data_IF_308489821635
#
_entry.id   IF_308489821635
#
_cell.length_a   1.000
_cell.length_b   1.000
_cell.length_c   1.000
_cell.angle_alpha   90.00
_cell.angle_beta   90.00
_cell.angle_gamma   90.00
#
_symmetry.space_group_name_H-M   'P 1'
#
loop_
_entity.id
_entity.type
_entity.pdbx_description
1 polymer ?
#
# COMPACT_ATOMS: atom_id res chain seq x y z
N UNK A 1 22.61 -34.33 -4.84
CA UNK A 1 21.85 -34.08 -5.44
C UNK A 1 20.96 -32.68 -4.60
N UNK A 2 20.88 -31.63 -4.83
CA UNK A 2 20.97 -30.32 -3.75
C UNK A 2 19.37 -30.08 -4.73
N UNK A 3 18.44 -29.47 -3.85
CA UNK A 3 17.43 -28.97 -3.96
C UNK A 3 16.85 -28.80 -2.42
N UNK A 4 17.45 -27.97 -1.70
CA UNK A 4 16.80 -27.29 -0.38
C UNK A 4 15.73 -26.38 -1.04
N UNK A 5 14.38 -26.22 -1.24
CA UNK A 5 13.53 -25.17 -1.31
C UNK A 5 13.55 -24.81 -0.17
N UNK A 6 14.09 -23.50 0.57
CA UNK A 6 13.95 -22.34 1.70
C UNK A 6 13.14 -21.28 1.30
N UNK A 7 11.33 -22.33 1.27
CA UNK A 7 9.71 -21.10 1.04
C UNK A 7 10.02 -20.94 2.46
N UNK A 8 10.63 -19.61 2.56
CA UNK A 8 10.15 -18.88 3.94
C UNK A 8 8.57 -18.42 4.31
N UNK A 9 8.14 -19.51 4.84
CA UNK A 9 6.92 -19.40 5.18
C UNK A 9 6.77 -17.70 6.44
N UNK A 10 7.56 -16.73 5.67
CA UNK A 10 7.34 -15.35 6.62
C UNK A 10 6.06 -14.71 6.30
N UNK A 11 5.29 -14.98 7.50
CA UNK A 11 3.53 -14.18 7.94
C UNK A 11 4.38 -12.77 8.00
N UNK A 12 4.05 -11.36 7.47
CA UNK A 12 3.77 -9.78 8.21
C UNK A 12 2.42 -9.74 8.85
N UNK A 13 2.84 -8.83 9.82
CA UNK A 13 1.76 -7.87 10.75
C UNK A 13 1.32 -6.89 9.56
N UNK A 14 -0.05 -6.89 9.38
CA UNK A 14 -0.74 -5.75 8.37
C UNK A 14 -1.48 -5.29 9.25
N UNK A 15 -1.82 -3.67 9.16
CA UNK A 15 -3.45 -3.23 9.49
C UNK A 15 -4.43 -3.81 8.91
N UNK A 16 -5.45 -3.85 9.71
CA UNK A 16 -6.36 -4.70 9.34
C UNK A 16 -7.60 -3.82 9.75
N UNK A 17 -7.96 -2.34 8.78
CA UNK A 17 -8.79 -1.23 8.99
C UNK A 17 -9.83 -1.74 7.94
N UNK A 18 -11.61 -1.45 8.80
CA UNK A 18 -12.24 -1.66 7.77
C UNK A 18 -12.51 -0.09 6.63
N UNK A 19 -13.08 0.32 5.30
CA UNK A 19 -13.40 1.28 5.40
C UNK A 19 -14.17 2.25 5.79
N UNK A 20 -14.66 1.92 6.81
CA UNK A 20 -15.57 2.54 7.66
C UNK A 20 -15.35 3.29 8.65
N UNK A 21 -14.03 2.56 9.31
CA UNK A 21 -12.95 3.16 10.13
C UNK A 21 -11.23 3.04 9.95
N UNK A 22 -11.02 3.95 8.72
CA UNK A 22 -9.93 4.03 8.32
C UNK A 22 -8.61 4.24 9.37
N UNK A 23 -8.70 4.66 10.00
CA UNK A 23 -8.12 4.97 11.67
C UNK A 23 -7.72 4.12 12.54
N UNK A 24 -8.08 3.05 12.47
CA UNK A 24 -8.55 1.61 13.26
C UNK A 24 -7.26 1.29 13.70
N UNK A 25 -6.77 0.48 14.84
CA UNK A 25 -5.40 0.37 15.56
C UNK A 25 -5.25 -1.43 15.17
N UNK A 26 -6.54 -2.15 14.49
CA UNK A 26 -6.68 -3.39 14.32
C UNK A 26 -5.71 -3.98 13.53
N UNK A 27 -4.95 -5.40 13.74
CA UNK A 27 -4.14 -5.75 12.84
C UNK A 27 -4.48 -7.39 12.39
N UNK A 28 -3.50 -7.69 11.53
CA UNK A 28 -3.65 -9.12 10.94
C UNK A 28 -2.57 -10.06 10.94
N UNK A 29 -2.36 -11.20 10.73
CA UNK A 29 -1.12 -11.87 10.10
C UNK A 29 -1.42 -12.22 8.90
N UNK A 30 -0.81 -11.91 7.97
CA UNK A 30 -1.08 -12.58 6.57
C UNK A 30 0.81 -12.86 5.60
N UNK A 31 0.66 -13.63 4.55
CA UNK A 31 2.15 -13.33 3.51
C UNK A 31 2.10 -11.92 2.65
N UNK A 32 1.48 -11.24 2.65
CA UNK A 32 1.29 -9.97 2.17
C UNK A 32 0.16 -9.03 2.78
N UNK A 33 0.69 -7.97 2.90
CA UNK A 33 -0.81 -6.78 3.44
C UNK A 33 -1.06 -6.00 2.54
N UNK A 34 -2.59 -5.89 2.46
CA UNK A 34 -2.88 -4.91 1.16
C UNK A 34 -3.50 -3.61 1.65
N UNK A 35 -3.55 -2.66 0.76
CA UNK A 35 -4.39 -1.23 0.69
C UNK A 35 -5.57 -1.57 -0.29
N UNK A 36 -6.42 -1.29 -0.33
CA UNK A 36 -7.26 -0.74 -1.10
C UNK A 36 -8.04 0.68 -1.02
N UNK A 37 -7.23 1.92 -1.85
CA UNK A 37 -8.36 3.03 -1.71
C UNK A 37 -9.34 3.39 -2.56
N UNK A 38 -10.60 3.97 -2.83
CA UNK A 38 -11.52 4.59 -3.31
C UNK A 38 -11.34 5.64 -3.08
N UNK A 39 -11.11 6.78 -4.15
CA UNK A 39 -11.04 8.31 -4.38
C UNK A 39 -12.46 8.87 -5.00
N UNK A 40 -13.09 8.96 -4.44
CA UNK A 40 -14.13 9.93 -5.62
C UNK A 40 -14.09 11.46 -5.23
N UNK A 41 -14.35 12.25 -6.01
CA UNK A 41 -14.95 13.91 -5.50
C UNK A 41 -14.55 13.98 -4.28
N UNK A 42 -13.06 14.31 -4.01
CA UNK A 42 -12.53 14.50 -2.89
C UNK A 42 -12.82 13.90 -1.59
N UNK A 43 -13.95 12.31 -1.52
CA UNK A 43 -13.62 11.93 -1.07
C UNK A 43 -13.00 10.75 -1.01
N UNK A 44 -12.02 10.00 0.14
CA UNK A 44 -10.90 8.93 0.08
C UNK A 44 -11.58 7.91 1.41
N UNK A 45 -11.86 6.41 0.87
CA UNK A 45 -12.12 5.59 1.72
C UNK A 45 -11.10 4.53 1.27
N UNK A 46 -10.44 4.19 2.68
CA UNK A 46 -9.43 3.25 2.58
C UNK A 46 -9.69 1.98 3.68
N UNK A 47 -9.06 0.84 3.01
CA UNK A 47 -9.23 -0.64 3.29
C UNK A 47 -8.17 -1.33 3.69
N UNK A 48 -8.08 -1.89 4.90
CA UNK A 48 -6.33 -2.34 4.72
C UNK A 48 -6.72 -3.57 5.45
N UNK A 49 -5.49 -4.63 5.34
CA UNK A 49 -5.66 -6.20 5.48
C UNK A 49 -4.54 -7.21 5.13
N UNK A 50 -5.02 -8.11 5.26
CA UNK A 50 -3.91 -9.20 5.13
C UNK A 50 -4.75 -10.16 4.04
N UNK A 51 -3.22 -10.78 3.09
CA UNK A 51 -3.70 -11.72 1.99
C UNK A 51 -2.68 -13.24 2.49
N UNK A 52 -3.50 -14.02 1.91
CA UNK A 52 -2.49 -15.59 1.97
C UNK A 52 -2.02 -15.39 0.58
N UNK A 53 -2.27 -14.93 -0.43
CA UNK A 53 -2.12 -15.50 -1.52
C UNK A 53 -2.90 -14.35 -2.62
N UNK A 54 -1.81 -14.39 -3.86
CA UNK A 54 -2.30 -12.83 -5.08
C UNK A 54 -2.81 -13.54 -6.09
N UNK A 55 -4.06 -13.20 -6.65
CA UNK A 55 -4.41 -13.25 -8.19
C UNK A 55 -3.85 -12.94 -8.89
N UNK A 56 -2.33 -13.23 -9.61
CA UNK A 56 -1.44 -12.95 -10.06
C UNK A 56 -1.61 -11.60 -11.08
N UNK A 57 -2.76 -10.99 -11.36
CA UNK A 57 -3.26 -9.46 -11.61
C UNK A 57 -2.53 -8.31 -11.01
N UNK A 58 -1.99 -8.68 -9.41
CA UNK A 58 -1.98 -7.38 -8.55
C UNK A 58 -0.28 -7.49 -8.29
N UNK A 59 0.39 -7.15 -8.91
CA UNK A 59 1.98 -6.77 -8.75
C UNK A 59 2.25 -6.37 -7.37
N UNK A 60 3.30 -7.47 -6.56
CA UNK A 60 3.47 -7.26 -5.35
C UNK A 60 4.62 -5.82 -5.27
N UNK A 61 4.80 -5.04 -4.40
CA UNK A 61 5.41 -3.67 -3.98
C UNK A 61 5.36 -2.27 -5.11
N UNK A 62 3.83 -2.73 -5.78
CA UNK A 62 3.43 -1.84 -6.72
C UNK A 62 1.73 -1.33 -6.15
N UNK A 63 1.13 -0.17 -6.76
CA UNK A 63 0.10 0.56 -6.65
C UNK A 63 -0.27 0.32 -8.15
N UNK A 64 -1.70 -0.65 -8.36
CA UNK A 64 -2.31 -0.62 -8.73
C UNK A 64 -3.33 0.56 -9.16
N UNK A 65 -3.70 1.52 -10.50
CA UNK A 65 -4.58 2.26 -10.45
C UNK A 65 -5.57 2.09 -11.69
N UNK A 66 -6.60 1.93 -11.21
CA UNK A 66 -8.06 1.89 -12.28
C UNK A 66 -9.00 2.74 -12.37
N UNK A 67 -8.99 3.34 -13.40
CA UNK A 67 -10.18 4.51 -13.49
C UNK A 67 -11.35 3.81 -13.29
N UNK A 68 -12.23 4.40 -12.64
CA UNK A 68 -13.89 3.47 -12.23
C UNK A 68 -14.56 4.88 -12.70
N UNK A 69 -15.21 4.07 -13.95
CA UNK A 69 -15.88 5.39 -14.28
C UNK A 69 -17.30 4.94 -14.18
N UNK A 70 -18.23 5.31 -13.01
CA UNK A 70 -19.90 5.46 -12.49
C UNK A 70 -20.67 5.34 -13.32
N UNK A 71 -21.38 4.48 -13.63
CA UNK A 71 -22.46 4.56 -14.44
C UNK A 71 -24.10 5.84 -14.10
N UNK A 72 -23.86 6.68 -15.05
CA UNK A 72 -24.95 8.00 -14.85
C UNK A 72 -24.31 8.95 -13.72
N UNK A 73 -23.14 9.21 -14.22
CA UNK A 73 -22.45 10.57 -13.07
C UNK A 73 -21.06 10.84 -14.21
N UNK A 74 -21.00 12.19 -14.42
CA UNK A 74 -19.77 12.47 -14.69
C UNK A 74 -18.71 12.12 -13.37
N UNK A 75 -18.66 11.44 -12.40
CA UNK A 75 -17.95 11.64 -11.31
C UNK A 75 -16.73 10.50 -11.84
N UNK A 76 -15.43 10.91 -11.96
CA UNK A 76 -14.19 10.74 -12.21
C UNK A 76 -13.90 9.57 -10.41
N UNK A 77 -13.65 8.20 -10.42
CA UNK A 77 -13.75 7.28 -9.32
C UNK A 77 -12.14 6.73 -9.74
N UNK A 78 -11.05 6.82 -8.69
CA UNK A 78 -10.05 6.11 -8.99
C UNK A 78 -9.79 4.86 -8.00
N UNK A 79 -9.75 3.40 -8.02
CA UNK A 79 -9.04 2.80 -7.02
C UNK A 79 -8.37 2.25 -7.65
N UNK A 80 -7.56 2.68 -6.45
CA UNK A 80 -5.98 2.16 -5.87
C UNK A 80 -5.75 1.36 -4.70
N UNK A 81 -5.04 0.28 -5.60
CA UNK A 81 -4.80 -1.10 -4.83
C UNK A 81 -3.22 -1.51 -4.34
N UNK A 82 -2.66 -1.59 -3.54
CA UNK A 82 -0.96 -2.18 -3.46
C UNK A 82 -1.04 -2.99 -2.40
N UNK A 83 -0.06 -3.58 -2.51
CA UNK A 83 0.14 -4.84 -2.13
C UNK A 83 1.74 -5.22 -1.76
N UNK A 84 1.90 -5.72 -0.46
CA UNK A 84 3.50 -5.66 -0.14
C UNK A 84 3.60 -6.64 1.04
N UNK A 85 5.06 -6.91 1.22
CA UNK A 85 5.84 -8.02 1.91
C UNK A 85 6.25 -7.50 3.40
N UNK A 86 6.09 -6.29 3.98
CA UNK A 86 6.42 -6.20 4.97
C UNK A 86 5.73 -5.69 6.03
N UNK A 87 6.42 -5.95 7.60
CA UNK A 87 5.61 -5.63 7.85
C UNK A 87 5.00 -4.33 8.50
N UNK A 88 3.34 -4.09 8.36
CA UNK A 88 2.54 -2.75 8.77
C UNK A 88 3.06 -1.93 7.59
N UNK A 89 3.36 -2.59 6.46
CA UNK A 89 3.65 -1.37 5.07
C UNK A 89 2.49 -0.72 4.42
N UNK A 90 1.54 -1.59 4.69
CA UNK A 90 0.18 -0.94 4.16
C UNK A 90 -0.55 0.39 5.00
N UNK A 91 0.33 0.80 6.32
CA UNK A 91 -0.08 1.78 6.43
C UNK A 91 -0.05 3.21 5.98
N UNK A 92 0.99 3.34 5.14
CA UNK A 92 1.71 4.54 4.54
C UNK A 92 0.43 4.56 3.14
N UNK A 93 0.13 5.87 2.95
CA UNK A 93 0.04 6.51 1.38
C UNK A 93 1.55 6.63 1.06
N UNK A 94 1.99 6.69 0.57
CA UNK A 94 3.32 6.81 -0.18
C UNK A 94 2.87 7.15 -1.54
N UNK A 95 2.22 8.25 -1.44
CA UNK A 95 2.87 9.12 -2.99
C UNK A 95 4.64 9.22 -2.41
N UNK A 96 4.84 8.46 -3.91
CA UNK A 96 6.49 8.89 -3.58
C UNK A 96 7.00 10.15 -3.88
N UNK A 97 7.31 10.97 -2.46
CA UNK A 97 8.03 12.20 -3.02
C UNK A 97 9.53 11.60 -2.16
N UNK A 98 10.35 10.61 -1.89
CA UNK A 98 11.90 10.72 -1.68
C UNK A 98 12.57 11.95 -1.94
N UNK A 99 11.86 13.45 -1.31
CA UNK A 99 12.95 14.60 -1.17
C UNK A 99 13.39 14.05 -0.01
N UNK A 100 14.66 13.94 -0.27
CA UNK A 100 15.73 13.72 0.76
C UNK A 100 16.49 15.53 1.29
N UNK A 101 16.04 15.47 2.41
CA UNK A 101 15.89 16.73 3.06
C UNK A 101 17.53 16.77 3.46
N UNK A 102 17.98 15.25 3.75
CA UNK A 102 19.16 14.95 4.76
C UNK A 102 20.05 16.06 3.55
N UNK A 103 20.12 15.91 1.64
CA UNK A 103 21.03 16.38 1.13
C UNK A 103 21.25 17.95 1.16
N UNK A 104 20.01 18.74 1.55
CA UNK A 104 19.98 20.23 1.29
C UNK A 104 21.22 20.78 2.02
N UNK A 105 20.68 20.23 3.55
CA UNK A 105 21.32 20.53 5.04
C UNK A 105 22.97 20.71 4.65
N UNK A 106 23.70 19.71 4.10
CA UNK A 106 25.18 19.52 3.94
C UNK A 106 25.46 20.70 3.12
N UNK A 107 24.64 21.02 1.90
CA UNK A 107 24.84 21.69 0.82
C UNK A 107 25.15 23.64 1.46
N UNK A 108 24.46 23.64 2.33
CA UNK A 108 24.25 25.16 3.33
C UNK A 108 25.52 24.97 3.80
N UNK A 109 25.95 24.00 4.55
CA UNK A 109 27.07 23.97 5.77
C UNK A 109 28.43 24.22 4.92
N UNK A 110 28.67 23.78 3.58
CA UNK A 110 29.61 23.38 3.05
C UNK A 110 29.63 25.09 2.29
N UNK A 111 28.50 25.62 1.82
CA UNK A 111 29.18 27.18 1.56
C UNK A 111 29.20 28.29 2.50
N UNK A 112 28.47 28.01 3.84
CA UNK A 112 28.91 28.90 4.60
C UNK A 112 30.35 29.39 5.17
#
# INVERSE_FOLDING_TARGET
MNSISLRSDSFVECHSCPGSSPNCDDTCQGRYCYKAEFIADGYTTVKRGCLNETDGGIQVGLCEETPSNLPGSDFRAVERMCVCTTDKCNSASTHFAIINLSTIALFIFYVL
#
